data_IF_286364698139
#
_entry.id   IF_286364698139
#
_cell.length_a   1.000
_cell.length_b   1.000
_cell.length_c   1.000
_cell.angle_alpha   90.00
_cell.angle_beta   90.00
_cell.angle_gamma   90.00
#
_symmetry.space_group_name_H-M   'P 1'
#
loop_
_entity.id
_entity.type
_entity.pdbx_description
1 polymer ?
#
# COMPACT_ATOMS: atom_id res chain seq x y z
N UNK A 1 -9.32 -10.39 63.40
CA UNK A 1 -9.52 -9.87 62.78
C UNK A 1 -8.23 -9.79 61.57
N UNK A 2 -8.69 -10.36 60.58
CA UNK A 2 -7.81 -10.80 59.38
C UNK A 2 -8.41 -12.13 57.87
N UNK A 3 -9.62 -11.75 57.69
CA UNK A 3 -10.24 -11.98 56.64
C UNK A 3 -10.25 -11.10 55.42
N UNK A 4 -10.18 -10.12 55.69
CA UNK A 4 -10.72 -9.08 54.81
C UNK A 4 -9.54 -8.91 53.84
N UNK A 5 -8.28 -9.24 53.84
CA UNK A 5 -7.23 -8.52 53.33
C UNK A 5 -6.75 -9.66 51.62
N UNK A 6 -7.52 -10.42 52.00
CA UNK A 6 -7.18 -12.18 50.85
C UNK A 6 -8.09 -11.82 49.90
N UNK A 7 -9.43 -11.01 49.67
CA UNK A 7 -10.50 -10.84 48.49
C UNK A 7 -10.26 -9.40 48.01
N UNK A 8 -9.40 -8.40 48.58
CA UNK A 8 -8.77 -7.24 47.69
C UNK A 8 -7.92 -7.01 46.59
N UNK A 9 -6.98 -8.47 47.49
CA UNK A 9 -6.00 -7.71 46.65
C UNK A 9 -5.99 -8.98 44.85
N UNK A 10 -6.95 -9.94 44.87
CA UNK A 10 -7.22 -10.69 43.75
C UNK A 10 -8.54 -9.85 43.17
N UNK A 11 -9.27 -8.90 43.74
CA UNK A 11 -10.36 -7.84 42.51
C UNK A 11 -9.15 -6.82 42.74
N UNK A 12 -8.22 -6.12 43.07
CA UNK A 12 -7.08 -5.35 41.94
C UNK A 12 -6.68 -5.70 41.12
N UNK A 13 -6.17 -7.16 41.27
CA UNK A 13 -5.22 -7.72 40.11
C UNK A 13 -6.33 -8.32 38.72
N UNK A 14 -7.69 -8.56 39.11
CA UNK A 14 -8.29 -8.44 38.03
C UNK A 14 -8.69 -7.18 37.42
N UNK A 15 -9.13 -6.41 38.03
CA UNK A 15 -9.57 -5.05 38.02
C UNK A 15 -8.30 -4.53 36.64
N UNK A 16 -7.14 -4.48 37.24
CA UNK A 16 -5.95 -3.57 36.41
C UNK A 16 -6.11 -4.40 35.14
N UNK A 17 -6.21 -6.10 35.13
CA UNK A 17 -6.43 -6.66 33.64
C UNK A 17 -7.92 -6.42 32.85
N UNK A 18 -8.93 -5.77 33.57
CA UNK A 18 -9.75 -5.74 33.06
C UNK A 18 -9.88 -3.99 32.38
N UNK A 19 -9.24 -3.03 32.58
CA UNK A 19 -9.12 -2.04 32.30
C UNK A 19 -7.54 -1.51 31.98
N UNK A 20 -6.82 -2.45 31.38
CA UNK A 20 -5.67 -2.51 30.51
C UNK A 20 -6.43 -2.30 29.20
N UNK A 21 -6.42 -1.06 28.73
CA UNK A 21 -6.58 -1.12 27.46
C UNK A 21 -5.34 -1.31 26.59
N UNK A 22 -5.22 -2.95 26.50
CA UNK A 22 -4.67 -3.28 25.40
C UNK A 22 -4.82 -2.87 23.77
N UNK A 23 -3.60 -2.04 22.81
CA UNK A 23 -3.78 -2.44 21.65
C UNK A 23 -3.96 -3.21 21.05
N UNK A 24 -4.95 -3.24 19.95
CA UNK A 24 -5.25 -4.21 19.20
C UNK A 24 -3.81 -4.69 17.80
N UNK A 25 -3.42 -6.05 18.16
CA UNK A 25 -2.89 -5.93 17.06
C UNK A 25 -2.99 -5.85 15.51
N UNK A 26 -1.46 -5.74 14.57
CA UNK A 26 -2.08 -5.16 13.45
C UNK A 26 -1.64 -6.22 12.43
N UNK A 27 -1.90 -6.24 11.86
CA UNK A 27 -2.22 -7.08 10.51
C UNK A 27 -1.60 -6.16 9.33
N UNK A 28 -0.72 -7.08 8.65
CA UNK A 28 0.18 -5.95 7.33
C UNK A 28 -0.86 -6.27 6.23
N UNK A 29 -1.13 -5.54 5.24
CA UNK A 29 -1.42 -5.72 4.14
C UNK A 29 -0.64 -5.32 3.01
N UNK A 30 -0.55 -6.71 2.68
CA UNK A 30 0.81 -6.46 1.33
C UNK A 30 0.25 -6.85 0.08
N UNK A 31 0.93 -6.06 -1.17
CA UNK A 31 0.51 -5.82 -2.50
C UNK A 31 1.85 -7.05 -3.12
N UNK A 32 1.62 -7.71 -4.19
CA UNK A 32 2.48 -7.50 -5.17
C UNK A 32 2.92 -6.64 -5.78
N UNK A 33 4.54 -6.24 -5.86
CA UNK A 33 4.97 -4.91 -7.18
C UNK A 33 5.98 -5.99 -7.59
N UNK A 34 6.26 -5.00 -8.97
CA UNK A 34 7.50 -5.54 -9.39
C UNK A 34 8.25 -4.56 -9.46
N UNK A 35 9.47 -5.34 -9.06
CA UNK A 35 10.52 -4.91 -8.88
C UNK A 35 12.19 -5.19 -10.42
N UNK A 36 13.06 -4.37 -10.76
CA UNK A 36 14.06 -4.79 -11.38
C UNK A 36 15.42 -4.66 -10.56
N UNK A 37 16.12 -6.02 -10.56
CA UNK A 37 17.15 -6.08 -10.07
C UNK A 37 17.94 -6.36 -11.14
N UNK A 38 19.42 -5.42 -11.19
CA UNK A 38 20.61 -6.03 -12.42
C UNK A 38 21.30 -7.19 -12.17
N UNK A 39 21.76 -7.57 -13.22
CA UNK A 39 22.11 -9.08 -13.37
C UNK A 39 23.35 -8.68 -14.99
N UNK A 40 24.34 -9.40 -14.41
CA UNK A 40 25.25 -9.22 -15.16
C UNK A 40 24.89 -10.59 -16.28
N UNK A 41 24.67 -10.70 -17.80
CA UNK A 41 24.38 -11.76 -18.70
C UNK A 41 25.95 -11.68 -19.34
N UNK A 42 26.52 -12.47 -19.58
CA UNK A 42 27.62 -13.36 -20.60
C UNK A 42 27.12 -13.21 -21.87
N UNK A 43 27.24 -12.55 -22.80
CA UNK A 43 27.06 -12.63 -24.32
C UNK A 43 28.63 -13.14 -25.12
N UNK A 44 28.16 -14.10 -25.85
CA UNK A 44 29.23 -14.56 -26.43
C UNK A 44 29.20 -14.51 -28.37
N UNK A 45 30.14 -13.71 -28.76
CA UNK A 45 30.51 -13.80 -30.22
C UNK A 45 31.49 -15.02 -30.68
N UNK A 46 30.60 -15.93 -31.25
CA UNK A 46 31.61 -16.56 -31.68
C UNK A 46 32.51 -16.52 -32.68
N UNK A 47 33.53 -17.08 -32.48
CA UNK A 47 34.97 -17.10 -33.85
C UNK A 47 34.14 -17.55 -35.13
N UNK A 48 33.84 -16.49 -36.37
CA UNK A 48 33.66 -16.76 -37.63
C UNK A 48 34.97 -16.54 -38.46
N UNK A 49 35.97 -17.33 -38.89
CA UNK A 49 36.96 -17.21 -39.75
C UNK A 49 36.16 -16.70 -41.10
N UNK A 50 37.25 -16.07 -42.02
CA UNK A 50 36.70 -16.50 -43.30
C UNK A 50 37.80 -17.61 -44.21
N UNK A 51 36.85 -17.66 -45.69
CA UNK A 51 37.92 -18.69 -46.55
C UNK A 51 39.48 -18.82 -46.41
N UNK A 52 39.87 -17.84 -46.05
CA UNK A 52 41.96 -17.78 -45.98
C UNK A 52 41.92 -18.03 -44.66
N UNK A 53 41.62 -17.69 -43.91
CA UNK A 53 41.99 -18.12 -42.79
C UNK A 53 41.51 -19.67 -41.77
N UNK A 54 40.17 -19.98 -42.41
CA UNK A 54 39.31 -21.38 -42.04
C UNK A 54 40.37 -22.17 -42.84
N UNK A 55 41.12 -22.05 -44.06
CA UNK A 55 42.12 -23.05 -44.27
C UNK A 55 43.44 -23.03 -43.57
N UNK A 56 43.87 -22.70 -42.79
CA UNK A 56 44.98 -22.40 -41.46
C UNK A 56 44.84 -24.45 -40.59
N UNK A 57 45.65 -24.69 -41.14
CA UNK A 57 46.21 -25.96 -40.26
C UNK A 57 47.45 -25.73 -39.55
N UNK A 58 47.12 -26.19 -37.85
CA UNK A 58 48.40 -25.91 -37.54
C UNK A 58 49.11 -23.90 -37.47
N UNK A 59 48.56 -23.57 -37.19
CA UNK A 59 48.89 -22.02 -37.14
C UNK A 59 50.05 -21.43 -39.24
N UNK A 60 49.76 -22.62 -39.63
CA UNK A 60 50.40 -22.06 -41.05
C UNK A 60 49.13 -22.55 -42.08
N UNK A 61 49.32 -21.53 -43.36
CA UNK A 61 48.42 -21.68 -44.74
C UNK A 61 49.09 -22.85 -45.26
N UNK A 62 47.84 -23.82 -45.37
CA UNK A 62 48.20 -25.00 -46.43
C UNK A 62 48.82 -24.31 -48.14
N UNK A 63 48.38 -23.11 -48.26
CA UNK A 63 49.50 -22.65 -49.56
C UNK A 63 49.25 -21.01 -49.16
N UNK A 64 50.81 -20.08 -49.31
CA UNK A 64 50.35 -19.20 -49.16
C UNK A 64 49.17 -17.91 -50.67
N UNK A 65 49.01 -17.10 -50.00
CA UNK A 65 47.96 -16.36 -50.82
C UNK A 65 49.04 -15.83 -51.97
N UNK A 66 48.73 -16.08 -53.29
CA UNK A 66 49.38 -15.82 -54.58
C UNK A 66 49.00 -14.33 -55.72
N UNK A 67 49.98 -13.60 -56.02
CA UNK A 67 49.67 -12.08 -56.16
C UNK A 67 49.51 -12.55 -57.65
N UNK A 68 48.35 -12.63 -58.87
CA UNK A 68 48.58 -12.84 -60.46
C UNK A 68 48.73 -11.52 -60.79
N UNK A 69 49.91 -11.16 -61.53
CA UNK A 69 49.84 -10.14 -62.06
C UNK A 69 49.89 -10.72 -63.58
N UNK A 70 49.14 -10.01 -64.73
CA UNK A 70 48.85 -10.14 -65.61
C UNK A 70 49.65 -9.12 -66.83
N UNK A 71 50.25 -9.83 -67.56
CA UNK A 71 51.46 -8.02 -68.55
C UNK A 71 50.60 -8.04 -69.58
N UNK A 72 51.28 -7.12 -70.43
CA UNK A 72 50.60 -6.05 -71.58
C UNK A 72 50.11 -7.60 -72.61
N UNK A 73 51.34 -8.89 -72.52
CA UNK A 73 51.00 -9.77 -73.49
C UNK A 73 50.41 -10.93 -73.33
N UNK A 74 49.18 -10.41 -72.25
CA UNK A 74 48.54 -11.53 -71.30
C UNK A 74 49.11 -12.75 -70.76
N UNK A 75 50.70 -12.80 -70.27
CA UNK A 75 51.32 -13.55 -69.41
C UNK A 75 50.65 -13.62 -68.04
N UNK A 76 50.45 -14.39 -67.45
CA UNK A 76 50.59 -14.72 -65.52
C UNK A 76 51.94 -14.61 -65.13
N UNK A 77 52.01 -13.90 -64.54
CA UNK A 77 53.42 -14.03 -63.16
C UNK A 77 52.97 -14.40 -62.08
N UNK A 78 52.88 -15.42 -61.60
CA UNK A 78 52.41 -15.36 -60.22
C UNK A 78 53.65 -15.32 -58.79
N UNK A 79 52.75 -14.77 -57.97
CA UNK A 79 53.95 -14.09 -57.20
C UNK A 79 53.09 -14.37 -55.39
N UNK A 80 54.50 -14.94 -54.53
CA UNK A 80 53.46 -15.28 -53.35
C UNK A 80 53.85 -14.14 -52.98
N UNK A 81 53.09 -13.55 -52.25
CA UNK A 81 52.59 -12.63 -51.22
C UNK A 81 53.47 -12.70 -49.56
N UNK A 82 54.02 -11.70 -49.51
CA UNK A 82 54.43 -11.45 -48.00
C UNK A 82 53.87 -12.19 -47.00
N UNK A 83 54.05 -12.48 -45.24
CA UNK A 83 52.85 -12.91 -44.86
C UNK A 83 51.82 -12.55 -44.27
N UNK A 84 50.89 -13.78 -44.34
CA UNK A 84 49.29 -13.44 -44.82
C UNK A 84 48.73 -12.84 -43.13
N UNK A 85 47.87 -11.80 -43.49
CA UNK A 85 47.32 -11.02 -42.45
C UNK A 85 47.10 -12.12 -41.39
N UNK A 86 47.13 -11.50 -40.35
CA UNK A 86 47.06 -12.25 -39.13
C UNK A 86 45.49 -12.53 -39.07
N UNK A 87 44.53 -13.33 -38.68
CA UNK A 87 42.93 -13.60 -38.24
C UNK A 87 42.86 -12.68 -37.75
N UNK A 88 43.31 -11.76 -36.36
CA UNK A 88 43.23 -10.85 -35.58
C UNK A 88 42.88 -9.45 -36.17
N UNK A 89 43.80 -9.22 -37.04
CA UNK A 89 43.66 -8.12 -38.08
C UNK A 89 42.78 -8.26 -39.58
N UNK A 90 42.22 -9.26 -39.83
CA UNK A 90 41.34 -9.70 -40.97
C UNK A 90 40.08 -8.96 -40.45
N UNK A 91 39.60 -7.90 -41.05
CA UNK A 91 38.06 -7.52 -41.40
C UNK A 91 36.87 -7.96 -41.81
N UNK A 92 37.37 -9.43 -42.18
CA UNK A 92 36.61 -10.45 -42.61
C UNK A 92 36.75 -11.81 -41.74
N UNK A 93 37.11 -11.56 -40.43
CA UNK A 93 37.30 -12.30 -39.70
C UNK A 93 36.85 -11.76 -37.72
N UNK A 94 35.68 -12.28 -37.57
CA UNK A 94 34.81 -12.37 -36.23
C UNK A 94 35.67 -13.27 -35.44
N UNK A 95 36.37 -12.51 -34.54
CA UNK A 95 37.25 -12.96 -33.32
C UNK A 95 36.09 -13.77 -32.01
N UNK A 96 36.35 -15.09 -31.36
CA UNK A 96 35.70 -15.26 -30.52
C UNK A 96 35.33 -13.96 -29.26
N UNK A 97 34.76 -13.72 -29.37
CA UNK A 97 34.71 -12.28 -28.02
C UNK A 97 33.26 -12.93 -26.86
N UNK A 98 33.49 -12.48 -25.64
CA UNK A 98 33.14 -12.58 -24.58
C UNK A 98 32.76 -11.13 -23.76
N UNK A 99 31.56 -10.90 -23.81
CA UNK A 99 31.00 -9.23 -23.71
C UNK A 99 30.21 -9.26 -22.18
N UNK A 100 30.29 -8.95 -21.35
CA UNK A 100 29.40 -8.54 -20.56
C UNK A 100 28.20 -7.45 -19.80
N UNK A 101 27.12 -7.71 -20.47
CA UNK A 101 25.96 -6.73 -20.42
C UNK A 101 25.24 -6.99 -19.05
N UNK A 102 24.83 -5.79 -18.27
CA UNK A 102 23.92 -5.19 -17.53
C UNK A 102 22.34 -5.33 -17.86
N UNK A 103 21.58 -6.25 -17.38
CA UNK A 103 20.33 -6.48 -17.89
C UNK A 103 19.33 -6.25 -16.66
N UNK A 104 18.27 -5.75 -17.02
CA UNK A 104 17.85 -5.61 -15.72
C UNK A 104 16.30 -6.57 -15.60
N UNK A 105 15.85 -7.56 -14.83
CA UNK A 105 15.24 -8.41 -15.20
C UNK A 105 14.20 -7.92 -13.59
N UNK A 106 13.15 -8.42 -14.12
CA UNK A 106 11.86 -8.25 -13.01
C UNK A 106 11.66 -9.27 -12.52
N UNK A 107 11.61 -8.64 -10.99
CA UNK A 107 10.81 -9.98 -9.69
C UNK A 107 9.78 -9.34 -9.02
N UNK A 108 8.82 -10.63 -8.29
CA UNK A 108 7.51 -9.72 -7.54
C UNK A 108 8.60 -9.91 -6.58
N UNK A 109 7.58 -8.76 -5.34
CA UNK A 109 7.92 -8.81 -4.01
C UNK A 109 6.76 -8.22 -3.63
N UNK A 110 6.45 -8.78 -2.11
CA UNK A 110 4.78 -8.02 -1.54
C UNK A 110 5.41 -7.51 -0.01
N UNK A 111 5.09 -5.97 -1.00
CA UNK A 111 5.13 -4.73 0.07
C UNK A 111 4.41 -4.53 0.54
N UNK A 112 4.72 -3.97 2.07
CA UNK A 112 3.77 -3.91 2.63
C UNK A 112 3.02 -2.43 2.35
N UNK A 113 1.76 -2.24 2.30
CA UNK A 113 0.66 -1.30 1.32
C UNK A 113 -0.01 -0.10 2.85
N UNK A 114 -0.07 -0.83 3.53
CA UNK A 114 -0.52 -0.73 4.99
C UNK A 114 -0.98 -1.57 5.98
N UNK A 115 -1.34 -1.01 7.43
CA UNK A 115 -1.58 -1.68 8.16
C UNK A 115 -3.17 -1.78 8.77
N UNK A 116 -3.55 -2.96 8.98
CA UNK A 116 -5.46 -2.97 9.51
C UNK A 116 -5.19 -3.77 11.18
N UNK A 117 -6.01 -3.39 12.12
CA UNK A 117 -6.42 -3.56 13.51
C UNK A 117 -6.90 -5.65 13.16
N UNK A 118 -5.99 -6.63 13.43
CA UNK A 118 -6.43 -7.62 13.78
C UNK A 118 -7.59 -7.95 14.71
N UNK A 119 -9.07 -7.26 14.20
CA UNK A 119 -10.11 -7.92 15.02
C UNK A 119 -10.39 -9.33 15.10
N UNK A 120 -10.53 -10.38 16.55
CA UNK A 120 -11.33 -11.10 16.43
C UNK A 120 -12.82 -11.38 15.98
N UNK A 121 -13.05 -12.68 15.48
CA UNK A 121 -15.15 -12.55 14.96
C UNK A 121 -15.57 -12.41 15.51
N UNK A 122 -15.52 -11.98 16.59
CA UNK A 122 -16.77 -11.54 17.75
C UNK A 122 -16.41 -9.81 18.46
N UNK A 123 -15.71 -9.74 18.07
CA UNK A 123 -15.26 -8.05 18.32
C UNK A 123 -15.91 -7.43 16.96
N UNK A 124 -15.49 -5.75 17.20
CA UNK A 124 -16.15 -4.73 16.31
C UNK A 124 -15.12 -3.30 16.68
N UNK A 125 -15.08 -2.40 15.89
CA UNK A 125 -14.78 -1.34 15.78
C UNK A 125 -16.03 -0.31 16.03
N UNK A 126 -17.39 -0.86 15.41
CA UNK A 126 -18.53 -0.67 15.74
C UNK A 126 -19.00 0.49 17.30
N UNK A 127 -19.07 1.43 17.06
CA UNK A 127 -19.77 2.15 18.67
C UNK A 127 -20.94 1.42 18.93
N UNK A 128 -21.01 0.46 19.58
CA UNK A 128 -22.18 0.46 21.00
C UNK A 128 -23.55 0.93 20.61
N UNK A 129 -24.36 0.93 19.94
CA UNK A 129 -25.92 2.10 19.86
C UNK A 129 -26.01 2.25 21.27
N UNK A 130 -26.83 3.21 21.31
CA UNK A 130 -27.79 3.85 22.54
C UNK A 130 -28.74 2.23 23.25
N UNK A 131 -28.51 2.53 24.57
CA UNK A 131 -29.33 1.49 25.03
C UNK A 131 -30.99 1.70 24.86
N UNK A 132 -31.60 2.89 24.59
CA UNK A 132 -32.76 3.15 24.07
C UNK A 132 -33.12 1.60 23.03
N UNK A 133 -32.47 1.58 22.08
CA UNK A 133 -32.57 0.61 21.33
C UNK A 133 -32.40 -0.90 21.89
N UNK A 134 -32.21 -1.35 22.82
CA UNK A 134 -31.51 -2.58 23.52
C UNK A 134 -31.20 -3.32 22.69
N UNK A 135 -29.59 -2.63 21.85
CA UNK A 135 -28.79 -3.28 20.98
C UNK A 135 -28.31 -4.56 21.80
N UNK A 136 -28.24 -5.56 20.74
CA UNK A 136 -27.78 -6.72 21.13
C UNK A 136 -26.81 -7.26 19.81
N UNK A 137 -25.39 -7.32 20.56
CA UNK A 137 -24.18 -8.01 19.46
C UNK A 137 -24.46 -9.12 19.48
N UNK A 138 -24.78 -9.32 17.92
CA UNK A 138 -24.47 -10.91 17.24
C UNK A 138 -23.49 -10.63 16.14
N UNK A 139 -22.72 -11.84 15.98
CA UNK A 139 -21.74 -11.97 14.32
C UNK A 139 -21.02 -11.28 14.31
N UNK A 140 -20.78 -10.14 15.42
CA UNK A 140 -19.97 -9.28 14.89
C UNK A 140 -20.50 -7.67 14.57
N UNK A 141 -21.58 -7.46 14.54
CA UNK A 141 -22.95 -6.16 14.34
C UNK A 141 -23.33 -6.15 15.43
N UNK A 142 -23.53 -4.98 15.84
CA UNK A 142 -25.04 -4.67 16.76
C UNK A 142 -26.50 -4.60 16.14
N UNK A 143 -27.32 -5.30 16.10
CA UNK A 143 -28.67 -5.32 16.14
C UNK A 143 -29.30 -4.30 17.13
N UNK A 144 -30.41 -3.25 16.35
CA UNK A 144 -31.31 -2.37 17.30
C UNK A 144 -32.38 -3.34 17.20
N UNK A 145 -33.01 -3.86 18.38
CA UNK A 145 -34.39 -4.64 18.41
C UNK A 145 -35.50 -3.73 18.74
N UNK A 146 -35.37 -2.45 19.28
CA UNK A 146 -36.59 -1.56 19.72
C UNK A 146 -36.38 -0.68 18.17
N UNK A 147 -37.75 -0.45 17.47
CA UNK A 147 -37.56 0.94 16.67
C UNK A 147 -37.65 2.07 16.97
N UNK A 148 -37.48 3.03 16.07
CA UNK A 148 -37.80 4.40 16.41
C UNK A 148 -38.79 5.09 16.43
N UNK A 149 -38.81 5.57 17.92
CA UNK A 149 -39.68 5.95 18.96
C UNK A 149 -40.65 7.07 17.72
N UNK A 150 -41.51 7.38 17.57
CA UNK A 150 -42.43 8.24 16.94
C UNK A 150 -42.04 9.56 17.51
N UNK A 151 -42.16 10.69 16.45
CA UNK A 151 -41.69 12.04 16.66
C UNK A 151 -42.20 12.53 17.97
N UNK A 152 -41.91 12.96 19.11
CA UNK A 152 -42.31 12.81 20.70
C UNK A 152 -42.88 14.21 20.29
N UNK A 153 -44.54 13.77 20.90
CA UNK A 153 -45.62 14.98 20.68
C UNK A 153 -45.21 16.17 21.45
N UNK A 154 -45.64 17.31 21.04
CA UNK A 154 -44.65 18.59 21.24
C UNK A 154 -45.04 18.53 22.54
N UNK A 155 -44.46 19.69 23.22
CA UNK A 155 -44.25 19.20 25.10
C UNK A 155 -45.58 20.25 25.29
N UNK A 156 -46.19 19.67 25.98
CA UNK A 156 -47.46 20.11 26.80
C UNK A 156 -47.22 21.23 27.39
N UNK A 157 -47.48 22.48 27.51
CA UNK A 157 -47.56 23.95 28.23
C UNK A 157 -46.96 23.15 29.74
N UNK A 158 -45.72 23.03 30.05
CA UNK A 158 -45.75 22.66 31.64
C UNK A 158 -46.14 23.76 32.46
N UNK A 159 -46.22 23.34 33.96
CA UNK A 159 -46.67 23.78 35.35
C UNK A 159 -46.42 25.11 35.32
N UNK A 160 -45.22 25.21 34.77
CA UNK A 160 -44.55 26.77 34.96
C UNK A 160 -44.83 27.50 34.20
N UNK A 161 -45.10 27.58 32.71
CA UNK A 161 -45.92 27.76 31.79
C UNK A 161 -47.03 28.40 31.46
N UNK A 162 -47.85 27.51 32.32
CA UNK A 162 -49.37 27.91 32.74
C UNK A 162 -49.13 29.04 34.50
N UNK A 163 -48.28 29.06 34.86
CA UNK A 163 -48.20 29.90 36.28
C UNK A 163 -47.74 30.97 35.38
N UNK A 164 -46.87 31.23 34.72
CA UNK A 164 -46.27 32.47 34.14
C UNK A 164 -47.26 32.83 33.33
N UNK A 165 -48.27 32.17 32.71
CA UNK A 165 -49.53 33.12 32.20
C UNK A 165 -50.30 33.93 33.16
N UNK A 166 -50.77 32.61 34.19
CA UNK A 166 -51.70 33.62 35.22
C UNK A 166 -50.94 34.72 35.80
N UNK A 167 -49.69 34.57 35.59
CA UNK A 167 -48.44 35.80 36.16
C UNK A 167 -49.04 37.20 35.48
N UNK A 168 -48.78 36.64 34.17
CA UNK A 168 -49.51 37.90 32.78
C UNK A 168 -50.45 38.35 33.36
N UNK A 169 -51.44 37.56 33.22
CA UNK A 169 -53.00 38.04 33.88
C UNK A 169 -52.93 38.84 34.43
N UNK A 170 -52.60 38.21 35.83
CA UNK A 170 -53.11 39.61 37.12
C UNK A 170 -51.75 40.25 37.20
N UNK A 171 -50.60 40.36 36.49
CA UNK A 171 -50.21 41.83 36.15
C UNK A 171 -50.88 42.72 35.37
N UNK A 172 -51.32 41.87 34.20
CA UNK A 172 -52.14 42.96 33.35
C UNK A 172 -53.11 43.75 33.85
N UNK A 173 -54.60 43.02 34.88
CA UNK A 173 -55.50 43.20 35.53
C UNK A 173 -55.38 44.00 36.76
N UNK A 174 -53.93 44.09 37.51
CA UNK A 174 -53.20 44.95 38.49
C UNK A 174 -53.44 46.65 37.74
N UNK A 175 -52.49 46.48 36.87
CA UNK A 175 -52.38 47.13 35.31
C UNK A 175 -53.25 48.71 35.33
N UNK A 176 -54.42 47.91 35.04
CA UNK A 176 -55.67 48.24 34.45
C UNK A 176 -56.42 48.81 36.40
N UNK A 177 -56.25 47.92 37.24
CA UNK A 177 -56.66 48.50 38.43
C UNK A 177 -55.86 49.52 39.19
N UNK A 178 -54.94 50.08 38.97
CA UNK A 178 -53.93 51.04 38.88
C UNK A 178 -54.56 52.64 38.38
N UNK A 179 -54.78 52.31 36.76
CA UNK A 179 -55.02 53.09 36.14
C UNK A 179 -55.71 53.80 36.57
N UNK A 180 -57.08 52.78 36.35
CA UNK A 180 -58.50 53.82 36.79
C UNK A 180 -58.53 53.97 38.45
N UNK A 181 -57.79 53.85 39.20
CA UNK A 181 -57.32 54.21 40.25
C UNK A 181 -56.82 55.99 40.11
N UNK A 182 -55.85 56.44 39.27
CA UNK A 182 -55.34 57.31 39.17
C UNK A 182 -56.34 57.91 37.88
N UNK A 183 -57.36 57.67 37.39
CA UNK A 183 -58.24 58.60 36.58
C UNK A 183 -59.50 59.23 37.58
N UNK A 184 -59.65 58.28 38.19
CA UNK A 184 -60.79 58.99 39.28
C UNK A 184 -59.99 59.50 40.20
N UNK A 185 -58.89 60.29 40.29
CA UNK A 185 -58.53 60.73 41.67
C UNK A 185 -58.14 62.47 40.78
N UNK A 186 -58.32 62.69 39.54
CA UNK A 186 -58.33 63.62 39.03
C UNK A 186 -59.63 64.78 38.69
#
# INVERSE_FOLDING_TARGET
MYSNLWQTNTYSRLFEKITKITPLEEKAITEKQTFYREETKEVVTEEKLCKLHQSIEDGTYKEPPKIIITDEDGNNSEYNTDEPISKYDCHDCVMRQVDYETIKVPYEEDVVIGFEPDIPKNCTLEICPDLIYDPVFKDGKWIKLKPELPPQPEPEPSEMDKLKTELEVTKAAMAEFIMQQTLKGM
#
